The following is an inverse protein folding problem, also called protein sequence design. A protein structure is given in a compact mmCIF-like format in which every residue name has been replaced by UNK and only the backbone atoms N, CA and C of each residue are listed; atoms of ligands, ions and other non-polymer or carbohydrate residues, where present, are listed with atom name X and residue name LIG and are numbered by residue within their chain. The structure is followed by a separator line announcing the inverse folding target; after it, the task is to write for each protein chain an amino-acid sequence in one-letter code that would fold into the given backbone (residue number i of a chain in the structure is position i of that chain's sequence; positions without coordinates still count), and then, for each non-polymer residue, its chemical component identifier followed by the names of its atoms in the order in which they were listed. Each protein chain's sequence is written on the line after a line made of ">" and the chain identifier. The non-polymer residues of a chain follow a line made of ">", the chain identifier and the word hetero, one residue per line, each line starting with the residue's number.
data_IF_828677520117
#
_entry.id   IF_828677520117
#
_cell.length_a   1.000
_cell.length_b   1.000
_cell.length_c   1.000
_cell.angle_alpha   90.00
_cell.angle_beta   90.00
_cell.angle_gamma   90.00
#
_symmetry.space_group_name_H-M   'P 1'
#
loop_
_entity.id
_entity.type
_entity.pdbx_description
1 polymer ?
#
# COMPACT_ATOMS: atom_id res chain seq x y z
N UNK A 1 -10.67 -50.84 55.68
CA UNK A 1 -10.98 -49.67 55.70
C UNK A 1 -9.99 -48.74 54.67
N UNK A 2 -9.59 -49.14 53.09
CA UNK A 2 -8.29 -48.38 52.81
C UNK A 2 -8.95 -47.24 52.18
N UNK A 3 -7.81 -46.27 52.14
CA UNK A 3 -7.75 -44.52 51.75
C UNK A 3 -7.26 -44.85 50.59
N UNK A 4 -7.60 -44.57 49.32
CA UNK A 4 -7.07 -44.24 48.46
C UNK A 4 -6.55 -42.73 48.58
N UNK A 5 -5.61 -41.99 48.28
CA UNK A 5 -5.27 -41.14 47.89
C UNK A 5 -5.02 -40.20 47.02
N UNK A 6 -5.93 -39.66 46.06
CA UNK A 6 -5.87 -39.34 44.39
C UNK A 6 -5.17 -38.17 44.40
N UNK A 7 -3.59 -38.00 43.79
CA UNK A 7 -3.10 -37.20 43.89
C UNK A 7 -3.45 -36.04 42.29
N UNK A 8 -3.80 -35.23 42.60
CA UNK A 8 -4.33 -34.20 41.43
C UNK A 8 -3.36 -33.45 41.39
N UNK A 9 -2.35 -34.08 39.87
CA UNK A 9 -1.59 -33.39 39.47
C UNK A 9 -2.13 -32.28 38.18
N UNK A 10 -2.23 -30.93 38.62
CA UNK A 10 -2.18 -29.76 38.01
C UNK A 10 -1.05 -29.15 37.23
N UNK A 11 -1.38 -29.95 35.84
CA UNK A 11 -0.61 -29.43 34.82
C UNK A 11 -1.04 -27.77 34.75
N UNK A 12 0.18 -26.91 35.01
CA UNK A 12 0.25 -25.39 34.87
C UNK A 12 0.96 -25.31 33.65
N UNK A 13 0.01 -25.11 32.28
CA UNK A 13 0.31 -24.74 30.66
C UNK A 13 1.03 -23.31 30.97
N UNK A 14 2.22 -23.48 31.36
CA UNK A 14 3.07 -21.82 30.92
C UNK A 14 2.72 -21.66 29.77
N UNK A 15 1.68 -20.79 29.31
CA UNK A 15 1.59 -20.04 28.08
C UNK A 15 2.50 -18.85 28.56
N UNK A 16 3.84 -19.17 27.55
CA UNK A 16 4.92 -18.08 27.33
C UNK A 16 4.13 -17.74 26.07
N UNK A 17 3.61 -16.25 26.52
CA UNK A 17 3.24 -15.62 25.75
C UNK A 17 4.24 -14.69 24.87
N UNK A 18 5.30 -14.86 23.79
CA UNK A 18 6.05 -14.49 23.52
C UNK A 18 5.51 -12.73 22.62
N UNK A 19 5.76 -12.72 22.86
CA UNK A 19 5.43 -11.22 22.59
C UNK A 19 6.39 -10.55 22.20
N UNK A 20 6.20 -9.53 20.91
CA UNK A 20 7.10 -8.99 19.93
C UNK A 20 7.87 -7.69 20.81
N UNK A 21 8.86 -7.11 20.97
CA UNK A 21 9.34 -6.16 21.71
C UNK A 21 9.33 -5.04 20.64
N UNK A 22 9.59 -3.65 21.16
CA UNK A 22 9.53 -2.81 19.81
C UNK A 22 10.80 -1.64 20.54
N UNK A 23 11.29 -0.90 19.33
CA UNK A 23 11.84 0.00 19.24
C UNK A 23 11.10 1.28 18.82
N UNK A 24 10.46 2.24 19.43
CA UNK A 24 10.52 3.41 18.59
C UNK A 24 12.51 4.10 17.75
N UNK A 25 12.28 4.20 16.37
CA UNK A 25 13.48 4.37 15.80
C UNK A 25 13.78 5.72 15.32
N UNK A 26 12.14 6.09 15.14
CA UNK A 26 11.75 8.25 14.90
C UNK A 26 10.90 8.25 15.29
N UNK A 27 10.64 9.18 15.43
CA UNK A 27 9.07 10.18 16.09
C UNK A 27 8.87 11.64 15.58
N UNK A 28 7.86 12.21 15.76
CA UNK A 28 7.76 13.58 15.66
C UNK A 28 7.89 13.75 14.18
N UNK A 29 7.87 12.59 13.01
CA UNK A 29 7.36 12.89 11.49
C UNK A 29 5.99 13.56 11.49
N UNK A 30 6.05 14.40 10.36
CA UNK A 30 5.29 15.43 9.53
C UNK A 30 4.05 14.62 8.68
N UNK A 31 3.30 13.85 8.92
CA UNK A 31 2.24 13.03 8.15
C UNK A 31 3.23 12.01 7.09
N UNK A 32 3.98 11.50 7.61
CA UNK A 32 4.75 10.35 6.74
C UNK A 32 3.84 9.64 6.38
N UNK A 33 4.25 9.28 4.82
CA UNK A 33 3.45 8.05 4.44
C UNK A 33 3.87 7.25 3.80
N UNK A 34 5.19 6.92 3.44
CA UNK A 34 5.35 5.73 2.82
C UNK A 34 7.28 6.01 3.12
N UNK A 35 7.89 4.95 3.16
CA UNK A 35 9.23 5.09 3.12
C UNK A 35 10.14 3.41 2.55
N UNK A 36 11.05 3.89 2.44
CA UNK A 36 11.91 2.79 1.19
C UNK A 36 13.79 2.87 2.18
N UNK A 37 14.04 1.69 2.55
CA UNK A 37 15.84 1.38 2.78
C UNK A 37 16.47 1.38 1.57
N UNK A 38 17.04 2.56 1.66
CA UNK A 38 18.50 2.82 1.06
C UNK A 38 19.75 1.61 1.83
N UNK A 39 19.78 1.35 2.69
CA UNK A 39 20.28 0.19 3.45
C UNK A 39 19.74 -0.25 5.04
N UNK A 40 20.85 -0.90 5.59
CA UNK A 40 19.96 -1.23 7.08
C UNK A 40 19.76 -0.01 7.81
N UNK A 41 20.51 0.88 7.68
CA UNK A 41 20.69 2.18 8.87
C UNK A 41 19.83 3.45 8.10
N UNK A 42 19.49 3.26 6.91
CA UNK A 42 19.39 4.95 5.73
C UNK A 42 17.98 4.28 5.63
N UNK A 43 16.98 5.34 5.63
CA UNK A 43 15.81 5.52 4.64
C UNK A 43 14.96 6.34 4.58
N UNK A 44 14.65 6.50 3.01
CA UNK A 44 14.20 7.44 2.22
C UNK A 44 12.77 7.48 2.76
N UNK A 45 12.21 8.49 2.90
CA UNK A 45 10.83 8.62 3.09
C UNK A 45 10.15 9.79 2.96
N UNK A 46 8.56 9.82 2.58
CA UNK A 46 7.81 11.04 2.17
C UNK A 46 6.80 11.22 3.26
N UNK A 47 7.04 12.60 2.96
CA UNK A 47 5.71 13.24 3.81
C UNK A 47 4.76 14.27 3.00
N UNK A 48 3.59 13.80 3.31
CA UNK A 48 2.08 14.36 2.54
C UNK A 48 2.23 16.17 2.46
N UNK A 49 3.06 16.99 3.47
CA UNK A 49 2.88 18.48 2.70
C UNK A 49 4.00 18.43 1.68
N UNK A 50 4.92 17.90 1.01
CA UNK A 50 5.72 17.73 -0.04
C UNK A 50 7.26 17.79 0.33
N UNK A 51 7.27 16.80 1.49
CA UNK A 51 9.02 16.89 1.97
C UNK A 51 9.17 15.41 1.70
N UNK A 52 10.37 14.93 0.73
CA UNK A 52 11.27 14.04 0.95
C UNK A 52 12.33 14.16 1.52
N UNK A 53 12.23 13.09 2.80
CA UNK A 53 13.96 12.88 3.40
C UNK A 53 14.76 11.86 3.72
N UNK A 54 15.60 11.72 3.49
CA UNK A 54 16.40 10.73 4.13
C UNK A 54 16.55 10.62 5.60
N UNK A 55 16.64 9.65 6.37
CA UNK A 55 16.98 9.58 7.95
C UNK A 55 18.16 8.41 8.64
N UNK A 56 18.82 8.56 9.07
CA UNK A 56 20.00 7.63 9.99
C UNK A 56 19.17 7.50 11.00
N UNK A 57 18.59 5.64 10.76
CA UNK A 57 18.00 4.98 11.93
C UNK A 57 19.23 4.96 13.30
N UNK A 58 20.13 4.98 13.19
CA UNK A 58 21.33 4.65 14.23
C UNK A 58 21.19 5.78 14.80
N UNK A 59 21.67 7.28 14.64
CA UNK A 59 21.90 8.74 14.92
C UNK A 59 20.72 9.36 14.86
N UNK A 60 19.92 9.01 14.23
CA UNK A 60 18.46 9.71 14.05
C UNK A 60 18.77 11.01 13.24
N UNK A 61 19.59 11.07 12.63
CA UNK A 61 19.97 12.65 11.83
C UNK A 61 18.64 11.90 10.72
N UNK A 62 17.90 13.43 10.40
CA UNK A 62 17.08 13.80 9.68
C UNK A 62 17.60 14.88 8.40
N UNK A 63 17.61 14.56 6.67
CA UNK A 63 18.35 15.60 6.11
C UNK A 63 17.23 15.47 4.77
N UNK A 64 16.54 17.08 4.73
CA UNK A 64 15.53 17.10 3.63
C UNK A 64 15.99 16.82 2.39
N UNK A 65 15.67 16.47 1.17
CA UNK A 65 16.20 16.36 0.19
C UNK A 65 15.56 17.29 -0.82
N UNK A 66 16.16 18.25 -1.78
CA UNK A 66 15.77 19.25 -2.55
C UNK A 66 15.54 18.57 -3.86
N UNK A 67 14.69 19.78 -4.59
CA UNK A 67 13.94 19.52 -5.93
C UNK A 67 12.71 18.37 -5.87
N UNK A 68 11.94 18.71 -4.88
CA UNK A 68 10.87 18.06 -4.68
C UNK A 68 9.34 18.51 -4.98
N UNK A 69 8.73 17.77 -5.89
CA UNK A 69 7.73 18.65 -6.80
C UNK A 69 6.66 19.14 -6.26
N UNK A 70 6.46 20.27 -6.47
CA UNK A 70 4.85 20.95 -5.49
C UNK A 70 3.85 19.76 -5.61
N UNK A 71 3.25 19.87 -4.32
CA UNK A 71 2.17 18.91 -3.95
C UNK A 71 1.03 19.84 -3.64
N UNK A 72 -0.54 19.25 -4.27
CA UNK A 72 -1.92 19.39 -3.66
C UNK A 72 -2.09 18.86 -2.13
N UNK A 73 -1.25 19.27 -1.31
CA UNK A 73 -1.62 18.87 0.26
C UNK A 73 -3.21 18.99 0.65
N UNK A 74 -3.73 18.10 0.86
CA UNK A 74 -5.18 18.43 1.12
C UNK A 74 -5.77 16.91 1.34
N UNK A 75 -6.38 16.80 2.15
CA UNK A 75 -7.44 15.46 2.18
C UNK A 75 -6.91 14.41 2.57
N UNK A 76 -6.71 13.20 1.83
CA UNK A 76 -5.67 12.39 1.18
C UNK A 76 -4.59 12.54 0.29
N UNK A 77 -4.46 13.42 0.08
CA UNK A 77 -3.55 13.99 -0.96
C UNK A 77 -2.29 14.56 -0.61
N UNK A 78 -0.90 14.33 -1.76
CA UNK A 78 0.00 15.50 -0.90
C UNK A 78 1.25 14.32 -2.06
N UNK A 79 2.91 14.27 -1.40
CA UNK A 79 3.66 13.45 -1.72
C UNK A 79 3.56 12.19 -0.71
N UNK A 80 3.01 11.32 -1.96
CA UNK A 80 2.50 9.90 -1.47
C UNK A 80 4.14 8.32 -1.56
N UNK A 81 3.47 7.75 -1.66
CA UNK A 81 4.90 6.43 -2.34
C UNK A 81 6.11 6.73 -2.74
N UNK A 82 6.89 6.69 -2.54
CA UNK A 82 8.31 6.07 -3.09
C UNK A 82 9.09 4.89 -2.97
N UNK A 83 9.78 4.48 -4.27
CA UNK A 83 10.51 3.37 -4.67
C UNK A 83 11.71 3.61 -4.92
N UNK A 84 12.54 2.35 -4.94
CA UNK A 84 13.90 2.54 -5.58
C UNK A 84 13.66 1.61 -7.37
N UNK A 85 14.24 2.01 -7.78
CA UNK A 85 14.56 1.55 -8.99
C UNK A 85 15.34 0.12 -8.87
N UNK A 86 15.04 -0.91 -9.93
CA UNK A 86 15.56 -2.30 -9.20
C UNK A 86 16.87 -2.22 -9.20
N UNK A 87 17.60 -1.34 -10.34
CA UNK A 87 19.26 -1.23 -10.35
C UNK A 87 19.57 0.32 -9.97
N UNK A 88 19.24 0.59 -8.70
CA UNK A 88 19.45 1.61 -7.52
C UNK A 88 20.67 1.79 -7.40
N UNK A 89 21.49 1.16 -6.80
CA UNK A 89 22.65 1.12 -6.56
C UNK A 89 23.80 1.46 -7.44
N UNK A 90 23.03 1.25 -9.08
CA UNK A 90 23.89 1.49 -10.06
C UNK A 90 23.54 3.09 -10.77
N UNK A 91 22.28 3.32 -10.76
CA UNK A 91 21.68 4.81 -11.24
C UNK A 91 21.22 5.69 -10.51
N UNK A 92 21.32 5.40 -8.58
CA UNK A 92 20.44 6.35 -7.78
C UNK A 92 19.06 6.72 -8.50
N UNK A 93 18.14 6.03 -9.46
CA UNK A 93 17.01 6.77 -9.55
C UNK A 93 15.38 5.79 -8.42
N UNK A 94 14.76 6.79 -8.44
CA UNK A 94 13.70 6.44 -7.51
C UNK A 94 12.59 7.25 -8.60
N UNK A 95 11.39 6.61 -7.86
CA UNK A 95 10.04 6.96 -8.38
C UNK A 95 9.16 7.46 -7.29
N UNK A 96 8.75 8.44 -7.26
CA UNK A 96 7.42 9.31 -6.71
C UNK A 96 6.42 9.69 -7.40
N UNK A 97 5.00 8.74 -6.54
CA UNK A 97 3.76 9.49 -6.62
C UNK A 97 3.59 10.57 -5.64
N UNK A 98 2.96 11.58 -6.66
CA UNK A 98 2.02 12.43 -5.86
C UNK A 98 0.66 13.42 -6.43
N UNK A 99 0.29 13.94 -5.54
CA UNK A 99 -0.68 14.76 -6.70
C UNK A 99 -0.68 16.38 -6.45
N UNK A 100 -1.32 16.89 -7.63
CA UNK A 100 -0.71 17.72 -8.01
C UNK A 100 -2.20 18.89 -8.26
N UNK A 101 -1.93 20.12 -8.48
CA UNK A 101 -2.71 21.11 -9.71
C UNK A 101 -2.41 20.35 -11.10
N UNK A 102 -3.40 20.45 -11.79
CA UNK A 102 -3.06 20.47 -13.18
C UNK A 102 -3.30 22.38 -13.71
N UNK A 103 -4.25 22.48 -13.22
CA UNK A 103 -4.61 24.25 -13.11
C UNK A 103 -5.15 24.42 -11.91
N UNK A 104 -6.05 25.91 -11.62
CA UNK A 104 -6.58 25.75 -10.26
C UNK A 104 -7.79 25.44 -9.73
N UNK A 105 -8.38 24.43 -10.62
CA UNK A 105 -9.37 23.65 -10.14
C UNK A 105 -9.15 22.22 -9.88
N UNK A 106 -8.26 21.93 -10.75
CA UNK A 106 -8.22 20.16 -11.15
C UNK A 106 -6.95 19.55 -10.63
N UNK A 107 -6.98 18.49 -9.53
CA UNK A 107 -5.57 17.86 -8.77
C UNK A 107 -6.24 16.91 -9.65
N UNK A 108 -4.90 15.99 -10.06
CA UNK A 108 -4.83 14.55 -10.30
C UNK A 108 -3.61 14.12 -9.80
N UNK A 109 -2.99 12.43 -10.29
CA UNK A 109 -2.05 11.79 -9.46
C UNK A 109 -1.05 12.00 -10.67
N UNK A 110 -0.08 12.28 -9.82
CA UNK A 110 1.83 12.31 -11.24
C UNK A 110 2.20 11.06 -10.85
N UNK A 111 3.19 10.32 -11.42
CA UNK A 111 4.37 9.68 -11.25
C UNK A 111 5.51 10.35 -11.98
N UNK A 112 6.52 10.28 -11.02
CA UNK A 112 7.92 11.26 -11.61
C UNK A 112 8.90 10.16 -11.43
N UNK A 113 10.20 9.75 -12.15
CA UNK A 113 11.20 9.55 -11.93
C UNK A 113 12.22 10.63 -11.72
N UNK A 114 13.34 10.37 -10.78
CA UNK A 114 14.37 11.58 -10.63
C UNK A 114 15.51 10.33 -10.15
N UNK A 115 16.65 11.31 -10.22
CA UNK A 115 18.00 10.46 -9.62
C UNK A 115 17.94 11.76 -8.32
N UNK A 116 18.16 10.36 -7.10
CA UNK A 116 19.28 10.65 -5.80
C UNK A 116 20.00 10.86 -5.84
N UNK A 117 21.02 12.41 -5.87
CA UNK A 117 22.20 13.12 -5.62
C UNK A 117 22.38 13.90 -5.01
N UNK A 118 23.49 13.67 -4.05
CA UNK A 118 23.82 15.03 -2.91
C UNK A 118 22.68 15.40 -2.10
N UNK A 119 21.79 14.42 -1.74
CA UNK A 119 20.90 15.32 -1.02
C UNK A 119 19.33 15.85 -2.37
N UNK A 120 19.40 15.60 -3.59
CA UNK A 120 18.36 16.92 -4.32
C UNK A 120 18.10 15.46 -5.39
N UNK A 121 17.06 15.88 -5.48
CA UNK A 121 16.56 15.08 -6.90
C UNK A 121 16.94 16.10 -8.24
N UNK A 122 17.65 15.29 -9.20
CA UNK A 122 18.23 15.73 -10.43
C UNK A 122 17.70 14.82 -11.67
N UNK A 123 17.49 15.57 -12.81
CA UNK A 123 17.44 14.91 -13.86
C UNK A 123 15.62 14.19 -13.81
N UNK A 124 14.69 15.30 -12.51
CA UNK A 124 13.45 14.96 -12.64
C UNK A 124 12.85 14.64 -13.89
N UNK A 125 11.87 13.81 -14.01
CA UNK A 125 10.79 13.22 -15.12
C UNK A 125 9.45 13.16 -14.88
N UNK A 126 8.15 14.24 -15.06
CA UNK A 126 7.09 13.38 -15.01
C UNK A 126 6.83 12.01 -16.11
N UNK A 127 6.82 11.22 -15.98
CA UNK A 127 6.77 10.03 -16.80
C UNK A 127 4.97 9.61 -16.74
N UNK A 128 4.20 10.00 -15.65
CA UNK A 128 2.66 9.45 -16.46
C UNK A 128 1.76 10.70 -15.34
N UNK A 129 0.81 11.32 -15.98
CA UNK A 129 -0.41 12.10 -15.49
C UNK A 129 -1.69 11.13 -15.44
N UNK A 130 -2.60 10.76 -14.28
CA UNK A 130 -3.48 10.17 -14.49
C UNK A 130 -4.54 11.33 -15.25
N UNK A 131 -5.29 10.51 -16.24
CA UNK A 131 -6.53 11.23 -16.34
C UNK A 131 -7.60 10.94 -15.98
N UNK A 132 -7.47 11.10 -14.49
CA UNK A 132 -8.68 11.31 -13.32
C UNK A 132 -8.45 12.74 -12.68
N UNK A 133 -9.14 13.67 -13.33
CA UNK A 133 -8.99 15.15 -12.27
C UNK A 133 -9.95 14.94 -11.47
N UNK A 134 -9.81 15.68 -10.63
CA UNK A 134 -10.60 15.90 -9.27
C UNK A 134 -10.51 16.72 -8.59
N UNK A 135 -11.55 17.69 -7.49
CA UNK A 135 -11.88 18.81 -7.03
C UNK A 135 -10.79 18.80 -5.62
N UNK A 136 -11.26 17.34 -5.28
CA UNK A 136 -10.35 17.10 -3.94
C UNK A 136 -9.68 16.02 -4.10
N UNK A 137 -8.37 15.77 -3.30
CA UNK A 137 -7.49 14.90 -3.44
C UNK A 137 -8.42 13.71 -2.55
N UNK A 138 -9.06 12.88 -2.65
CA UNK A 138 -9.77 11.97 -1.75
C UNK A 138 -9.49 10.42 -3.34
N UNK A 139 -9.49 9.48 -2.72
CA UNK A 139 -9.13 7.95 -3.23
C UNK A 139 -8.12 8.27 -4.37
N UNK A 140 -6.91 8.47 -4.12
CA UNK A 140 -5.84 8.87 -4.91
C UNK A 140 -4.97 7.55 -5.55
N UNK A 141 -5.52 6.26 -4.39
CA UNK A 141 -4.30 5.44 -4.61
C UNK A 141 -2.77 5.58 -4.90
N UNK A 142 -2.69 5.72 -5.83
CA UNK A 142 -0.78 5.97 -5.67
C UNK A 142 0.01 4.88 -5.32
N UNK A 143 -0.23 3.93 -5.10
CA UNK A 143 0.93 2.86 -4.71
C UNK A 143 1.61 2.31 -5.96
N UNK A 144 2.83 2.43 -5.95
CA UNK A 144 3.69 1.58 -7.25
C UNK A 144 4.56 0.17 -6.80
N UNK A 145 4.65 -0.70 -7.93
CA UNK A 145 5.61 -1.40 -7.71
C UNK A 145 6.23 -1.78 -9.17
N UNK A 146 7.41 -2.38 -9.22
CA UNK A 146 7.69 -3.24 -10.04
C UNK A 146 7.36 -4.74 -10.36
N UNK A 147 7.28 -5.09 -11.53
CA UNK A 147 7.10 -6.54 -12.23
C UNK A 147 8.04 -6.98 -12.36
N UNK A 148 8.32 -8.27 -12.71
CA UNK A 148 9.37 -9.02 -13.11
C UNK A 148 10.19 -9.11 -14.54
N UNK A 149 9.17 -8.40 -15.07
CA UNK A 149 9.51 -7.47 -16.74
C UNK A 149 10.07 -6.02 -16.51
N UNK A 150 10.49 -5.75 -15.16
CA UNK A 150 10.96 -4.46 -15.89
C UNK A 150 9.84 -3.33 -15.56
N UNK A 151 8.57 -3.88 -16.15
CA UNK A 151 7.61 -2.77 -15.96
C UNK A 151 6.84 -2.11 -14.58
N UNK A 152 6.64 -1.12 -14.71
CA UNK A 152 6.28 -0.44 -13.35
C UNK A 152 4.15 -0.54 -13.48
N UNK A 153 3.42 -1.24 -11.94
CA UNK A 153 2.41 -0.97 -12.18
C UNK A 153 2.17 0.50 -11.02
N UNK A 154 0.87 0.98 -11.35
CA UNK A 154 0.39 2.00 -10.53
C UNK A 154 -0.88 2.38 -10.32
N UNK A 155 -1.23 2.26 -9.49
CA UNK A 155 -2.42 2.35 -8.65
C UNK A 155 -3.56 3.97 -8.62
N UNK A 156 -4.35 3.76 -9.08
CA UNK A 156 -5.23 5.27 -9.42
C UNK A 156 -6.70 4.81 -8.79
N UNK A 157 -6.95 5.17 -7.56
CA UNK A 157 -8.10 5.22 -6.96
C UNK A 157 -9.76 6.47 -7.68
N UNK A 158 -10.49 5.73 -7.67
CA UNK A 158 -11.84 6.41 -7.60
C UNK A 158 -11.99 7.78 -7.71
N UNK A 159 -11.36 8.77 -7.04
CA UNK A 159 -11.65 9.68 -6.74
C UNK A 159 -12.80 9.94 -5.56
N UNK A 160 -13.16 9.11 -5.06
CA UNK A 160 -14.81 9.23 -4.37
C UNK A 160 -15.92 9.70 -5.30
N UNK A 161 -15.96 11.23 -5.61
CA UNK A 161 -17.41 11.26 -6.30
C UNK A 161 -17.50 10.88 -7.42
N UNK A 162 -16.21 9.89 -8.33
CA UNK A 162 -16.03 9.50 -9.19
C UNK A 162 -16.57 7.73 -9.33
N UNK A 163 -16.60 7.27 -8.39
CA UNK A 163 -17.21 5.66 -8.25
C UNK A 163 -17.72 5.02 -9.50
N UNK A 164 -18.67 5.98 -10.64
CA UNK A 164 -19.30 5.13 -11.70
C UNK A 164 -17.96 5.30 -12.86
N UNK A 165 -17.13 5.91 -12.92
CA UNK A 165 -16.16 6.16 -13.84
C UNK A 165 -14.80 4.37 -14.08
N UNK A 166 -15.18 3.78 -12.45
CA UNK A 166 -14.14 2.71 -12.14
C UNK A 166 -14.28 2.16 -13.10
N UNK A 167 -15.49 1.82 -13.68
CA UNK A 167 -16.20 0.84 -14.85
C UNK A 167 -15.95 1.28 -16.23
N UNK A 168 -15.45 2.33 -16.50
CA UNK A 168 -15.11 2.80 -17.96
C UNK A 168 -13.57 3.06 -18.75
N UNK A 169 -13.37 2.08 -19.36
CA UNK A 169 -12.17 2.17 -20.20
C UNK A 169 -11.38 3.65 -20.74
N UNK A 170 -12.07 4.64 -20.47
CA UNK A 170 -11.80 6.11 -21.14
C UNK A 170 -11.22 7.10 -20.03
N UNK A 171 -10.77 6.52 -19.01
CA UNK A 171 -9.92 7.35 -17.81
C UNK A 171 -9.40 6.41 -16.74
N UNK A 172 -8.43 6.95 -15.71
CA UNK A 172 -7.78 6.58 -15.42
C UNK A 172 -8.43 6.48 -13.40
N UNK A 173 -9.84 6.42 -13.20
CA UNK A 173 -10.28 6.46 -12.05
C UNK A 173 -10.94 4.64 -11.90
N UNK A 174 -10.08 4.55 -10.04
CA UNK A 174 -10.63 3.17 -9.97
C UNK A 174 -9.80 2.21 -10.86
N UNK A 175 -8.32 2.70 -11.54
CA UNK A 175 -7.24 1.43 -11.81
C UNK A 175 -6.49 1.31 -11.67
N UNK A 176 -5.91 -0.38 -12.15
CA UNK A 176 -4.22 -0.10 -12.14
C UNK A 176 -3.69 0.18 -13.54
N UNK A 177 -3.08 0.87 -13.27
CA UNK A 177 -2.17 1.17 -14.65
C UNK A 177 -0.46 0.55 -15.13
N UNK A 178 -0.24 -0.16 -16.25
CA UNK A 178 1.52 -0.73 -16.06
C UNK A 178 1.57 0.27 -17.32
N UNK A 179 3.86 0.78 -17.04
CA UNK A 179 3.93 1.36 -17.91
C UNK A 179 5.20 1.02 -17.62
N UNK A 180 5.95 1.32 -19.35
CA UNK A 180 7.32 1.22 -18.91
C UNK A 180 8.54 1.78 -17.74
N UNK A 181 9.34 2.11 -17.58
CA UNK A 181 10.07 2.79 -16.46
C UNK A 181 10.72 4.18 -16.95
N UNK A 182 10.28 4.78 -18.72
CA UNK A 182 10.77 5.74 -19.09
C UNK A 182 9.15 6.46 -19.44
N UNK A 183 7.89 6.21 -18.57
CA UNK A 183 6.14 6.28 -18.91
C UNK A 183 5.95 5.83 -20.38
N UNK A 184 6.71 4.82 -21.28
CA UNK A 184 5.78 4.40 -22.29
C UNK A 184 4.71 3.29 -22.12
N UNK A 185 4.32 3.01 -23.09
CA UNK A 185 3.24 2.17 -22.96
C UNK A 185 4.25 0.73 -23.28
N UNK A 186 3.77 -0.66 -22.65
CA UNK A 186 4.19 -1.49 -23.45
C UNK A 186 3.44 -1.93 -24.24
N UNK A 187 3.81 -2.61 -25.70
CA UNK A 187 2.98 -3.52 -26.09
C UNK A 187 2.00 -4.51 -26.40
N UNK A 188 2.60 -5.04 -24.85
CA UNK A 188 1.75 -6.18 -24.71
C UNK A 188 0.52 -6.13 -23.62
N UNK A 189 0.33 -4.42 -23.11
CA UNK A 189 -0.29 -4.31 -22.86
C UNK A 189 -2.50 -4.77 -22.52
N UNK A 190 -2.86 -4.85 -21.97
CA UNK A 190 -4.31 -5.78 -22.13
C UNK A 190 -4.78 -4.87 -22.93
N UNK A 191 -5.03 -3.48 -23.17
CA UNK A 191 -6.22 -2.74 -23.75
C UNK A 191 -5.14 -2.01 -24.92
N UNK A 192 -4.14 -2.50 -25.29
CA UNK A 192 -3.37 -2.08 -26.41
C UNK A 192 -3.75 -1.81 -27.75
N UNK A 193 -4.56 -2.45 -27.87
CA UNK A 193 -5.06 -2.50 -29.33
C UNK A 193 -7.18 -2.44 -28.93
N UNK A 194 -7.36 -2.01 -28.03
CA UNK A 194 -9.08 -1.46 -27.89
C UNK A 194 -8.83 0.19 -27.84
N UNK A 195 -9.57 0.83 -29.06
CA UNK A 195 -9.98 2.12 -29.67
C UNK A 195 -10.71 2.65 -28.83
N UNK A 196 -11.00 2.36 -27.76
CA UNK A 196 -12.10 3.01 -26.68
C UNK A 196 -11.74 2.68 -25.16
N UNK A 197 -10.41 2.44 -25.03
CA UNK A 197 -9.84 2.02 -23.68
C UNK A 197 -8.49 3.05 -23.91
N UNK A 198 -8.19 3.47 -22.95
CA UNK A 198 -6.57 4.00 -22.33
C UNK A 198 -5.94 2.48 -22.37
N UNK A 199 -4.75 2.86 -23.22
CA UNK A 199 -3.79 1.98 -23.61
C UNK A 199 -2.25 1.19 -22.70
N UNK A 200 -2.53 2.10 -21.41
CA UNK A 200 -1.88 1.63 -20.15
C UNK A 200 -2.65 1.23 -19.27
N UNK A 201 -3.88 0.99 -19.51
CA UNK A 201 -4.65 0.37 -18.10
C UNK A 201 -4.26 -1.04 -17.88
N UNK A 202 -4.23 -1.75 -16.98
CA UNK A 202 -4.01 -2.94 -16.46
C UNK A 202 -4.91 -3.73 -16.19
N UNK A 203 -5.64 -3.57 -15.39
CA UNK A 203 -7.08 -3.62 -14.42
C UNK A 203 -7.95 -2.64 -14.35
N UNK A 204 -9.22 -2.48 -13.97
CA UNK A 204 -10.32 -1.89 -13.64
C UNK A 204 -11.65 -2.11 -12.93
N UNK A 205 -12.29 -1.31 -12.31
CA UNK A 205 -13.10 -1.52 -11.69
C UNK A 205 -13.03 -1.51 -10.13
N UNK A 206 -11.72 -0.82 -9.72
CA UNK A 206 -11.21 -0.46 -8.11
C UNK A 206 -12.08 0.51 -7.56
N UNK A 207 -11.59 0.50 -6.33
CA UNK A 207 -12.17 1.66 -5.36
C UNK A 207 -10.88 2.66 -5.23
N UNK A 208 -10.31 2.31 -4.06
CA UNK A 208 -9.29 3.12 -3.45
C UNK A 208 -7.91 2.17 -2.88
N UNK A 209 -7.06 1.48 -3.84
CA UNK A 209 -5.98 0.75 -3.46
C UNK A 209 -4.87 1.12 -2.91
N UNK A 210 -4.38 0.86 -1.42
CA UNK A 210 -3.63 1.35 -0.30
C UNK A 210 -2.58 -0.13 -0.22
N UNK A 211 -2.89 -0.83 -1.38
CA UNK A 211 -1.47 -2.23 -0.82
C UNK A 211 -0.89 -2.67 -2.37
N UNK A 212 0.13 -2.75 -3.17
CA UNK A 212 0.04 -3.46 -4.00
C UNK A 212 1.74 -4.13 -4.11
N UNK A 213 2.04 -5.88 -3.78
CA UNK A 213 2.93 -6.92 -4.01
C UNK A 213 3.05 -7.42 -5.18
N UNK A 214 4.35 -7.49 -5.71
CA UNK A 214 5.00 -8.78 -6.27
C UNK A 214 5.37 -9.60 -6.27
N UNK A 215 5.12 -10.76 -5.44
CA UNK A 215 5.64 -11.70 -4.83
C UNK A 215 6.75 -12.48 -5.74
N UNK A 216 7.64 -13.47 -4.97
CA UNK A 216 8.80 -13.75 -6.01
C UNK A 216 8.12 -14.96 -7.11
N UNK A 217 7.14 -15.20 -7.26
CA UNK A 217 6.37 -16.41 -8.40
C UNK A 217 5.98 -15.06 -9.23
N UNK A 218 6.01 -14.19 -8.94
CA UNK A 218 5.57 -12.79 -10.02
C UNK A 218 3.77 -12.88 -9.98
N UNK A 219 3.30 -13.55 -8.92
CA UNK A 219 1.52 -12.88 -8.67
C UNK A 219 1.53 -11.59 -8.06
N UNK A 220 0.59 -10.85 -8.77
CA UNK A 220 0.15 -9.35 -8.26
C UNK A 220 -0.90 -9.68 -6.99
N UNK A 221 -0.72 -9.12 -6.25
CA UNK A 221 -1.64 -9.14 -5.30
C UNK A 221 -1.82 -7.36 -4.94
N UNK A 222 -2.89 -7.20 -4.32
CA UNK A 222 -3.96 -5.62 -4.05
C UNK A 222 -4.69 -5.86 -3.10
N UNK A 223 -4.54 -4.92 -1.54
CA UNK A 223 -6.09 -4.28 -1.07
C UNK A 223 -6.49 -3.24 -1.53
N UNK A 224 -7.52 -2.89 -1.35
CA UNK A 224 -8.41 -1.73 -1.28
C UNK A 224 -9.64 -1.69 -0.03
N UNK A 225 -9.67 -0.35 -0.21
CA UNK A 225 -10.72 0.37 0.79
C UNK A 225 -12.30 0.32 0.28
N UNK A 226 -13.09 -1.08 0.79
CA UNK A 226 -14.77 -0.64 0.91
C UNK A 226 -15.11 0.81 1.35
N UNK A 227 -16.60 0.87 1.06
CA UNK A 227 -17.34 2.16 1.38
C UNK A 227 -16.73 1.69 3.09
N UNK A 228 -18.76 1.30 3.36
CA UNK A 228 -18.67 0.78 5.11
C UNK A 228 -18.62 -0.34 5.09
N UNK A 229 -17.77 -1.14 5.41
CA UNK A 229 -17.32 -2.25 5.31
C UNK A 229 -17.08 -2.92 3.98
N UNK A 230 -16.69 -3.72 3.96
CA UNK A 230 -15.88 -4.32 2.18
C UNK A 230 -15.05 -4.34 1.86
N UNK A 231 -13.67 -3.65 2.89
CA UNK A 231 -12.34 -3.22 2.70
C UNK A 231 -11.79 -5.25 1.93
N UNK A 232 -10.93 -5.44 0.52
CA UNK A 232 -10.70 -6.59 -0.41
C UNK A 232 -9.03 -6.44 -0.28
N UNK A 233 -8.69 -8.06 -0.23
CA UNK A 233 -7.56 -8.36 -0.91
C UNK A 233 -7.54 -9.38 -2.15
N UNK A 234 -7.19 -8.83 -3.03
CA UNK A 234 -7.14 -9.36 -4.69
C UNK A 234 -6.12 -10.20 -5.05
N UNK A 235 -6.16 -10.80 -5.69
CA UNK A 235 -5.06 -11.08 -7.01
C UNK A 235 -5.43 -10.78 -8.33
N UNK A 236 -4.63 -10.00 -8.22
CA UNK A 236 -4.70 -9.07 -9.95
C UNK A 236 -3.77 -9.79 -11.30
N UNK A 237 -5.13 -9.71 -12.42
CA UNK A 237 -4.53 -10.42 -13.41
C UNK A 237 -4.99 -9.32 -14.46
N UNK A 238 -4.44 -9.03 -15.79
CA UNK A 238 -4.61 -8.06 -16.76
C UNK A 238 -5.51 -8.46 -17.70
N UNK A 239 -6.74 -7.37 -17.74
CA UNK A 239 -7.31 -6.95 -18.25
C UNK A 239 -8.76 -7.07 -17.39
N UNK A 240 -8.98 -7.66 -16.39
CA UNK A 240 -9.62 -8.20 -15.59
C UNK A 240 -11.07 -6.54 -14.66
N UNK A 241 -12.02 -6.95 -14.51
CA UNK A 241 -12.85 -6.32 -13.72
C UNK A 241 -13.13 -7.06 -12.31
N UNK A 242 -12.72 -5.71 -11.40
CA UNK A 242 -12.87 -6.28 -9.53
C UNK A 242 -14.14 -5.28 -9.52
N UNK A 243 -14.77 -4.84 -10.58
CA UNK A 243 -16.75 -4.90 -9.82
C UNK A 243 -16.83 -3.81 -9.24
N UNK A 244 -16.21 -2.99 -8.67
CA UNK A 244 -16.67 -1.52 -8.06
C UNK A 244 -17.10 -0.66 -9.04
N UNK A 245 -18.28 0.41 -8.91
CA UNK A 245 -18.90 -0.04 -7.90
C UNK A 245 -20.24 -1.43 -8.17
N UNK A 246 -19.87 -1.36 -9.37
CA UNK A 246 -21.13 -2.17 -9.51
C UNK A 246 -21.87 -3.57 -8.60
N UNK A 247 -20.46 -4.00 -8.46
CA UNK A 247 -20.50 -4.68 -6.85
C UNK A 247 -20.02 -4.69 -5.89
N UNK A 248 -20.51 -4.76 -5.01
CA UNK A 248 -19.52 -4.47 -3.22
C UNK A 248 -20.24 -5.36 -2.12
N UNK A 249 -19.23 -5.63 -1.34
CA UNK A 249 -19.89 -5.85 0.27
C UNK A 249 -19.73 -5.39 1.25
N UNK A 250 -19.73 -3.74 0.81
CA UNK A 250 -20.34 -2.45 1.96
C UNK A 250 -21.42 -1.27 1.32
N UNK A 251 -21.55 -0.88 2.35
CA UNK A 251 -22.61 0.27 2.08
C UNK A 251 -22.44 1.56 2.58
N UNK A 252 -23.07 2.58 1.29
CA UNK A 252 -22.82 4.15 1.53
C UNK A 252 -22.68 4.38 3.02
N UNK A 253 -22.04 5.27 3.27
CA UNK A 253 -21.46 6.03 4.49
C UNK A 253 -22.77 6.73 5.25
N UNK A 254 -23.49 7.02 4.10
CA UNK A 254 -25.14 7.89 4.42
C UNK A 254 -26.25 6.36 5.28
N UNK A 255 -25.97 5.14 5.33
CA UNK A 255 -26.26 4.22 4.82
C UNK A 255 -26.92 3.31 3.63
N UNK A 256 -27.37 4.01 2.53
CA UNK A 256 -27.79 3.81 1.42
C UNK A 256 -26.70 2.31 0.69
N UNK A 257 -27.78 1.70 -0.38
CA UNK A 257 -26.98 0.64 -1.05
C UNK A 257 -26.54 1.18 -1.44
N UNK A 258 -25.33 0.99 -2.40
CA UNK A 258 -24.39 1.20 -3.45
C UNK A 258 -25.17 0.22 -4.53
N UNK A 259 -25.01 -0.95 -4.24
CA UNK A 259 -25.03 -1.91 -4.85
C UNK A 259 -26.23 -3.15 -3.91
N UNK A 260 -27.00 -3.62 -5.31
CA UNK A 260 -27.79 -5.15 -4.05
C UNK A 260 -27.15 -6.32 -4.62
N UNK A 261 -25.44 -5.92 -5.39
CA UNK A 261 -24.87 -7.00 -5.77
C UNK A 261 -23.62 -7.25 -4.91
N UNK A 262 -23.28 -8.92 -4.68
CA UNK A 262 -21.75 -8.48 -3.87
C UNK A 262 -20.50 -9.43 -5.28
N UNK A 263 -21.79 -10.13 -5.88
CA UNK A 263 -20.72 -11.34 -7.41
C UNK A 263 -21.88 -10.57 -8.28
N UNK A 264 -21.13 -10.66 -9.55
CA UNK A 264 -21.97 -10.73 -10.79
C UNK A 264 -20.75 -11.13 -12.04
N UNK A 265 -21.37 -11.77 -13.38
CA UNK A 265 -20.63 -12.27 -14.25
C UNK A 265 -19.73 -11.76 -14.87
N UNK A 266 -18.65 -12.03 -15.29
CA UNK A 266 -17.13 -11.18 -15.71
C UNK A 266 -16.83 -10.33 -14.73
N UNK A 267 -17.13 -9.77 -12.97
CA UNK A 267 -16.34 -9.45 -12.71
C UNK A 267 -15.69 -9.89 -11.29
N UNK A 268 -14.14 -9.73 -10.98
CA UNK A 268 -13.71 -10.47 -10.13
C UNK A 268 -14.22 -10.49 -8.48
N UNK A 269 -14.15 -11.70 -7.97
CA UNK A 269 -14.75 -11.77 -6.54
C UNK A 269 -12.95 -11.67 -5.63
N UNK A 270 -13.24 -11.01 -4.57
CA UNK A 270 -12.03 -11.02 -3.82
C UNK A 270 -11.46 -12.00 -2.92
N UNK A 271 -10.10 -12.14 -2.90
CA UNK A 271 -9.71 -13.52 -2.12
C UNK A 271 -9.94 -13.40 -0.79
N UNK A 272 -10.43 -12.65 -0.22
CA UNK A 272 -10.34 -11.90 1.16
C UNK A 272 -11.28 -10.52 1.61
N UNK A 273 -12.17 -10.77 2.26
CA UNK A 273 -13.26 -9.78 2.14
C UNK A 273 -13.35 -8.93 4.21
N UNK A 274 -13.03 -7.39 4.66
CA UNK A 274 -13.53 -7.50 5.68
C UNK A 274 -13.98 -6.50 5.98
N UNK A 275 -15.22 -6.90 7.01
CA UNK A 275 -16.79 -6.62 7.52
C UNK A 275 -16.98 -6.52 8.82
N UNK A 276 -16.43 -5.96 10.17
CA UNK A 276 -16.35 -4.32 9.32
C UNK A 276 -15.24 -3.88 8.35
N UNK A 277 -15.04 -2.42 7.78
CA UNK A 277 -14.02 -1.86 7.22
C UNK A 277 -12.65 -2.16 8.45
N UNK A 278 -11.40 -2.61 8.01
CA UNK A 278 -10.23 -2.06 8.51
C UNK A 278 -9.55 -1.58 8.40
N UNK A 279 -9.95 -0.57 7.49
CA UNK A 279 -9.14 0.61 6.63
C UNK A 279 -7.63 0.10 6.44
N UNK A 280 -7.41 -0.76 5.58
CA UNK A 280 -5.87 -1.47 5.25
C UNK A 280 -5.21 -0.21 4.55
N UNK A 281 -3.81 0.04 4.99
CA UNK A 281 -3.49 1.05 4.53
C UNK A 281 -1.83 0.74 3.94
N UNK A 282 -1.00 -0.72 3.71
CA UNK A 282 -0.25 -1.09 3.23
C UNK A 282 -0.19 -2.44 3.32
N UNK A 283 0.76 -2.50 2.87
CA UNK A 283 1.42 -4.45 3.12
C UNK A 283 2.62 -4.75 2.24
N UNK A 284 3.05 -5.84 2.84
CA UNK A 284 4.30 -6.67 2.32
C UNK A 284 3.86 -7.97 2.57
N UNK A 285 5.03 -8.76 1.18
CA UNK A 285 4.43 -10.31 0.84
C UNK A 285 6.10 -10.55 1.88
N UNK A 286 6.25 -10.94 3.23
CA UNK A 286 7.07 -11.29 3.85
C UNK A 286 7.61 -12.77 3.56
N UNK A 287 9.40 -12.63 3.07
CA UNK A 287 9.81 -13.28 2.56
C UNK A 287 11.49 -13.71 3.14
N UNK A 288 11.74 -13.13 4.14
CA UNK A 288 12.98 -13.21 4.71
C UNK A 288 12.59 -14.33 6.05
N UNK A 289 13.61 -15.00 6.78
CA UNK A 289 13.50 -15.66 7.63
C UNK A 289 14.07 -15.19 8.96
N UNK A 290 14.27 -13.80 9.17
CA UNK A 290 14.22 -13.57 10.11
C UNK A 290 12.92 -13.67 11.36
N UNK A 291 11.94 -14.07 10.90
CA UNK A 291 10.64 -14.01 11.74
C UNK A 291 10.01 -15.23 10.82
N UNK A 292 10.53 -16.73 11.20
CA UNK A 292 9.56 -17.79 10.57
C UNK A 292 8.23 -17.91 10.95
N UNK A 293 7.76 -17.70 11.44
CA UNK A 293 6.46 -17.77 11.94
C UNK A 293 5.57 -16.61 11.15
N UNK A 294 6.19 -15.56 10.22
CA UNK A 294 5.95 -14.89 9.45
C UNK A 294 6.04 -15.29 7.97
N UNK A 295 6.74 -15.84 8.24
CA UNK A 295 7.65 -16.31 6.07
C UNK A 295 6.54 -16.69 5.24
N UNK A 296 6.53 -16.39 4.21
CA UNK A 296 4.92 -16.59 3.07
C UNK A 296 3.87 -15.93 3.76
N UNK A 297 3.84 -14.74 4.39
CA UNK A 297 2.82 -13.89 4.51
C UNK A 297 2.35 -12.78 4.36
N UNK A 298 1.17 -12.09 3.80
CA UNK A 298 0.92 -11.33 4.03
C UNK A 298 1.17 -10.54 4.88
N UNK A 299 1.61 -9.01 5.75
CA UNK A 299 1.43 -8.52 6.84
C UNK A 299 0.65 -7.62 6.09
N UNK A 300 -0.27 -6.83 6.44
CA UNK A 300 -1.15 -5.96 6.37
C UNK A 300 -1.56 -4.68 6.83
N UNK A 301 -1.02 -3.32 6.95
CA UNK A 301 -1.21 -2.80 8.28
C UNK A 301 -3.16 -1.91 8.05
N UNK A 302 -3.27 -1.72 9.38
CA UNK A 302 -4.71 -0.72 9.63
C UNK A 302 -4.68 0.07 9.83
N UNK A 303 -5.73 1.22 9.45
CA UNK A 303 -5.95 1.88 10.09
C UNK A 303 -6.68 2.49 11.58
N UNK A 304 -8.08 1.75 10.89
CA UNK A 304 -8.92 1.72 11.81
C UNK A 304 -8.96 0.00 12.81
N UNK A 305 -8.49 -0.89 12.60
CA UNK A 305 -8.05 -2.19 13.48
C UNK A 305 -7.02 -1.93 14.04
N UNK A 306 -6.01 -0.80 13.69
CA UNK A 306 -4.58 -0.38 14.32
C UNK A 306 -3.88 -1.68 15.01
N UNK A 307 -3.65 -2.62 13.96
CA UNK A 307 -2.98 -3.84 14.12
C UNK A 307 -2.59 -4.30 12.66
N UNK A 308 -1.71 -5.34 12.48
CA UNK A 308 -1.26 -5.72 11.13
C UNK A 308 -1.75 -7.03 11.01
N UNK A 309 -2.46 -7.66 10.08
CA UNK A 309 -3.16 -8.77 9.78
C UNK A 309 -2.14 -9.33 8.92
N UNK A 310 -1.91 -10.74 9.60
CA UNK A 310 -1.64 -11.64 8.93
C UNK A 310 -2.05 -13.02 8.05
N UNK A 311 -1.97 -13.12 6.74
CA UNK A 311 -3.03 -14.08 5.92
C UNK A 311 -1.71 -15.07 4.63
N UNK A 312 -1.71 -16.17 5.53
CA UNK A 312 -0.97 -17.13 4.74
C UNK A 312 -1.46 -17.06 3.63
N UNK A 313 -0.84 -17.34 2.13
CA UNK A 313 -0.53 -17.38 1.16
C UNK A 313 -1.36 -18.52 0.71
N UNK A 314 -0.80 -19.59 1.73
CA UNK A 314 -2.04 -21.26 1.63
C UNK A 314 -2.97 -21.77 2.19
N UNK A 315 -3.10 -20.58 2.61
CA UNK A 315 -4.65 -20.30 3.43
C UNK A 315 -5.57 -18.69 3.18
N UNK A 316 -6.02 -18.40 2.41
CA UNK A 316 -6.42 -17.19 2.66
C UNK A 316 -7.59 -17.17 3.09
N UNK A 317 -8.10 -18.41 4.05
CA UNK A 317 -9.74 -18.00 4.59
C UNK A 317 -9.84 -17.57 5.72
N UNK A 318 -8.13 -17.72 6.48
CA UNK A 318 -8.12 -16.99 8.12
C UNK A 318 -7.02 -15.88 8.04
N UNK A 319 -6.95 -15.00 9.11
CA UNK A 319 -6.12 -14.15 9.53
C UNK A 319 -5.53 -13.59 10.64
N UNK A 320 -4.53 -13.59 11.21
CA UNK A 320 -4.29 -13.20 12.66
C UNK A 320 -4.05 -11.59 12.33
N UNK A 321 -4.46 -11.33 13.69
CA UNK A 321 -3.88 -9.83 14.19
C UNK A 321 -2.56 -10.03 14.80
N UNK A 322 -2.00 -9.06 15.03
CA UNK A 322 -0.62 -9.28 15.09
C UNK A 322 -0.21 -7.54 15.77
N UNK A 323 0.82 -7.47 16.99
CA UNK A 323 0.87 -6.37 17.06
C UNK A 323 -0.08 -5.49 17.57
N UNK A 324 -1.41 -5.63 18.04
CA UNK A 324 -2.59 -5.02 18.73
C UNK A 324 -2.54 -4.17 19.85
N UNK A 325 -1.30 -3.94 20.47
CA UNK A 325 -0.76 -3.85 21.72
C UNK A 325 0.41 -2.63 21.52
N UNK A 326 0.54 -1.96 20.01
CA UNK A 326 0.91 -0.95 20.02
C UNK A 326 -0.22 0.62 20.10
N UNK A 327 -1.52 -0.01 19.58
CA UNK A 327 -2.68 0.69 19.49
C UNK A 327 -2.69 2.15 18.43
N UNK A 328 -1.50 1.98 17.87
CA UNK A 328 -1.91 2.83 16.90
C UNK A 328 -2.31 2.61 15.51
N UNK A 329 -3.22 3.50 15.00
CA UNK A 329 -3.12 3.13 13.26
C UNK A 329 -1.87 3.49 12.43
N UNK A 330 -1.88 2.04 11.79
CA UNK A 330 -0.35 2.05 11.19
C UNK A 330 -0.80 2.11 9.79
N UNK A 331 0.32 3.19 8.99
CA UNK A 331 0.17 3.69 7.27
C UNK A 331 0.94 2.92 6.32
N UNK A 332 2.28 2.47 7.30
CA UNK A 332 3.43 1.73 6.40
C UNK A 332 3.79 0.82 6.81
N UNK A 333 3.71 -0.32 6.11
CA UNK A 333 5.06 -1.40 6.64
C UNK A 333 6.01 -1.56 5.49
N UNK A 334 7.52 -2.15 6.49
CA UNK A 334 8.69 -2.60 5.25
C UNK A 334 9.67 -3.55 6.04
N UNK A 335 9.73 -4.51 5.06
CA UNK A 335 11.22 -5.02 5.59
C UNK A 335 12.73 -4.63 5.40
N UNK A 336 13.76 -4.41 6.55
CA UNK A 336 15.05 -3.92 5.84
C UNK A 336 15.68 -5.10 5.18
N UNK A 337 16.95 -4.91 4.44
CA UNK A 337 17.87 -5.50 3.82
C UNK A 337 18.14 -6.58 4.81
N UNK A 338 17.86 -6.78 6.46
CA UNK A 338 17.98 -8.15 7.42
C UNK A 338 16.69 -8.91 7.56
N UNK A 339 15.87 -8.22 7.00
CA UNK A 339 14.51 -9.01 7.24
C UNK A 339 13.38 -8.13 8.90
N UNK A 340 14.39 -7.19 9.60
CA UNK A 340 13.95 -6.40 10.40
C UNK A 340 12.31 -5.58 9.79
N UNK A 341 11.08 -6.26 10.55
CA UNK A 341 9.89 -5.13 10.32
C UNK A 341 9.67 -4.42 10.93
N UNK A 342 9.45 -3.05 10.00
CA UNK A 342 9.62 -1.56 10.40
C UNK A 342 7.94 -1.02 10.26
N UNK A 343 6.99 -0.79 11.20
CA UNK A 343 5.82 -0.31 11.25
C UNK A 343 6.06 1.68 11.12
N UNK A 344 5.49 2.27 9.93
CA UNK A 344 5.11 3.69 10.51
C UNK A 344 3.44 3.61 11.06
N UNK A 345 3.49 4.64 11.95
CA UNK A 345 2.43 4.99 12.47
C UNK A 345 1.72 6.02 11.53
N UNK A 346 0.05 6.40 11.67
CA UNK A 346 -0.72 7.70 11.08
C UNK A 346 -1.26 8.52 11.73
N UNK A 347 -1.58 9.53 11.25
CA UNK A 347 -1.56 10.57 12.16
C UNK A 347 -0.84 12.11 11.99
N UNK A 348 -0.53 12.88 13.12
CA UNK A 348 0.19 14.04 13.34
C UNK A 348 1.16 13.38 14.55
N UNK A 349 2.55 13.46 14.12
CA UNK A 349 3.24 13.22 15.33
C UNK A 349 3.62 11.34 15.02
N UNK A 350 3.84 10.98 13.36
CA UNK A 350 4.37 9.91 13.28
C UNK A 350 5.27 9.04 13.64
N UNK A 351 5.41 8.09 13.62
CA UNK A 351 6.64 7.05 14.64
C UNK A 351 7.13 6.00 13.70
N UNK A 352 8.11 5.88 13.47
CA UNK A 352 8.73 4.48 12.81
C UNK A 352 9.42 3.61 13.97
N UNK A 353 8.56 2.86 13.87
CA UNK A 353 8.50 1.51 14.82
C UNK A 353 9.34 0.05 14.45
N UNK A 354 10.04 -0.35 14.62
CA UNK A 354 10.95 -0.99 14.50
C UNK A 354 10.64 -2.38 15.45
N UNK A 355 10.20 -3.47 14.80
CA UNK A 355 9.65 -4.97 15.70
C UNK A 355 10.72 -5.83 15.78
N UNK A 356 11.12 -5.68 17.54
CA UNK A 356 12.16 -7.04 17.59
C UNK A 356 11.87 -8.24 17.43
N UNK A 357 12.96 -9.24 16.94
CA UNK A 357 12.49 -10.95 17.42
C UNK A 357 12.00 -11.35 18.72
N UNK A 358 11.44 -12.32 18.72
CA UNK A 358 11.24 -12.82 19.80
C UNK A 358 11.72 -13.64 20.83
#
# INVERSE_FOLDING_TARGET
>A
MKFFLSFFILFFSIHSSTEYKYETVLDNLDDAWSFVFLNEDTILFTEMPGKLKIASLTNKSIINIGNVPEVAYSSQGGLSEVILDPDFDSNNKIYITYSAKKDNKKITLYLSSAELKNNELVNRKVIFEANAFRRSPAHMGAKIAFLNDGTLLLTSGDGYDHREKAQKLDNHFGKIIRINRDGSIPQDNPFISNKNALSDIYSYGHRNMQGLVITGSGEIYEHEHGPKGGDELNIIKPSLNYGWPAITYGIDYSGAVISPFTEKEGMEQPLFTWIPSIAPSDMIFYEKDLYPELKNNFLITALVSKDVKQININDLTTQKSLFTDLNFRLRNIQDSPKGYIYLLTDGPNNKLIKILPK
#
